data_IF_042974364863
#
_entry.id   IF_042974364863
#
_cell.length_a   1.000
_cell.length_b   1.000
_cell.length_c   1.000
_cell.angle_alpha   90.00
_cell.angle_beta   90.00
_cell.angle_gamma   90.00
#
_symmetry.space_group_name_H-M   'P 1'
#
loop_
_entity.id
_entity.type
_entity.pdbx_description
1 polymer ?
#
# COMPACT_ATOMS: atom_id res chain seq x y z
N UNK A 1 29.28 3.46 -31.29
CA UNK A 1 30.65 3.46 -30.88
C UNK A 1 30.57 4.10 -29.24
N UNK A 2 30.68 3.19 -28.13
CA UNK A 2 31.51 2.11 -27.74
C UNK A 2 30.33 0.86 -27.11
N UNK A 3 30.62 -0.96 -28.00
CA UNK A 3 31.27 -1.87 -27.59
C UNK A 3 31.23 -1.76 -25.75
N UNK A 4 30.09 -2.24 -25.01
CA UNK A 4 30.67 -4.25 -25.17
C UNK A 4 29.50 -4.89 -25.07
N UNK A 5 29.19 -5.82 -25.77
CA UNK A 5 28.44 -7.13 -25.22
C UNK A 5 29.44 -7.58 -24.02
N UNK A 6 29.30 -7.67 -23.08
CA UNK A 6 29.73 -8.51 -21.91
C UNK A 6 29.28 -9.43 -22.36
N UNK A 7 29.34 -10.70 -22.34
CA UNK A 7 28.56 -12.56 -21.66
C UNK A 7 27.95 -11.82 -20.77
N UNK A 8 26.37 -11.59 -20.43
CA UNK A 8 26.15 -11.68 -19.33
C UNK A 8 26.21 -13.16 -18.48
N UNK A 9 27.02 -12.43 -17.36
CA UNK A 9 27.75 -13.72 -16.34
C UNK A 9 25.77 -14.13 -16.37
N UNK A 10 26.14 -15.33 -16.31
CA UNK A 10 24.59 -16.22 -15.55
C UNK A 10 24.26 -15.51 -14.55
N UNK A 11 22.75 -15.03 -15.20
CA UNK A 11 21.97 -14.61 -13.57
C UNK A 11 21.65 -15.23 -12.81
N UNK A 12 22.07 -15.58 -11.73
CA UNK A 12 21.87 -16.68 -10.69
C UNK A 12 20.48 -17.28 -10.48
N UNK A 13 19.85 -16.71 -11.04
CA UNK A 13 18.60 -16.96 -11.08
C UNK A 13 18.02 -18.15 -12.40
N UNK A 14 17.38 -18.91 -12.34
CA UNK A 14 16.86 -19.72 -13.00
C UNK A 14 15.62 -19.37 -13.51
N UNK A 15 15.12 -19.52 -15.28
CA UNK A 15 14.47 -19.17 -15.77
C UNK A 15 12.51 -19.36 -14.63
N UNK A 16 13.00 -20.37 -14.00
CA UNK A 16 11.47 -20.24 -13.08
C UNK A 16 11.44 -19.59 -12.16
N UNK A 17 12.58 -19.11 -11.18
CA UNK A 17 12.81 -18.37 -9.83
C UNK A 17 12.60 -16.51 -10.59
N UNK A 18 13.04 -16.21 -11.87
CA UNK A 18 12.29 -15.11 -12.29
C UNK A 18 11.26 -14.75 -13.07
N UNK A 19 10.62 -15.70 -13.01
CA UNK A 19 9.00 -15.53 -13.45
C UNK A 19 8.11 -15.36 -12.37
N UNK A 20 9.03 -16.03 -10.96
CA UNK A 20 8.27 -15.79 -9.63
C UNK A 20 8.73 -14.62 -9.14
N UNK A 21 9.94 -14.15 -9.65
CA UNK A 21 10.25 -12.32 -9.26
C UNK A 21 9.88 -11.30 -10.15
N UNK A 22 9.22 -11.66 -11.67
CA UNK A 22 8.49 -10.82 -12.19
C UNK A 22 6.83 -10.99 -11.31
N UNK A 23 6.26 -12.13 -10.84
CA UNK A 23 5.04 -11.93 -10.52
C UNK A 23 5.13 -11.40 -9.40
N UNK A 24 5.79 -11.53 -8.15
CA UNK A 24 6.12 -10.53 -7.45
C UNK A 24 6.11 -9.02 -7.37
N UNK A 25 6.88 -8.59 -8.59
CA UNK A 25 7.10 -7.12 -8.85
C UNK A 25 5.58 -6.79 -9.41
N UNK A 26 4.85 -7.32 -10.01
CA UNK A 26 3.39 -7.00 -10.90
C UNK A 26 2.87 -6.49 -9.39
N UNK A 27 2.72 -7.40 -8.64
CA UNK A 27 1.80 -7.21 -6.82
C UNK A 27 2.31 -6.36 -6.34
N UNK A 28 4.05 -5.83 -6.32
CA UNK A 28 4.58 -4.72 -5.53
C UNK A 28 4.17 -3.26 -6.39
N UNK A 29 3.92 -3.38 -7.86
CA UNK A 29 3.65 -2.53 -8.45
C UNK A 29 1.67 -2.26 -8.19
N UNK A 30 1.01 -2.89 -8.11
CA UNK A 30 -0.51 -3.03 -8.01
C UNK A 30 -0.39 -2.76 -6.37
N UNK A 31 0.30 -2.78 -5.56
CA UNK A 31 0.20 -2.04 -4.04
C UNK A 31 0.91 -0.82 -4.00
N UNK A 32 1.80 -0.11 -4.78
CA UNK A 32 1.71 0.88 -5.04
C UNK A 32 0.91 1.80 -5.31
N UNK A 33 -0.02 1.75 -6.17
CA UNK A 33 -1.06 2.75 -6.24
C UNK A 33 -2.22 2.42 -5.45
N UNK A 34 -1.97 2.31 -3.96
CA UNK A 34 -3.14 2.56 -3.35
C UNK A 34 -4.46 3.47 -3.17
N UNK A 35 -4.36 4.21 -4.01
CA UNK A 35 -5.39 5.65 -4.17
C UNK A 35 -6.62 5.24 -3.97
N UNK A 36 -7.24 4.28 -4.63
CA UNK A 36 -8.46 3.46 -4.00
C UNK A 36 -9.23 3.69 -2.77
N UNK A 37 -8.30 3.49 -1.91
CA UNK A 37 -8.63 3.26 -0.56
C UNK A 37 -8.85 4.88 0.16
N UNK A 38 -8.34 5.78 -0.18
CA UNK A 38 -8.08 7.24 0.53
C UNK A 38 -9.16 8.27 -0.18
N UNK A 39 -9.51 7.96 -1.45
CA UNK A 39 -9.88 8.74 -2.68
C UNK A 39 -10.97 9.37 -2.15
N UNK A 40 -12.25 8.45 -1.20
CA UNK A 40 -13.39 8.43 -0.95
C UNK A 40 -13.25 9.58 0.22
N UNK A 41 -12.56 9.51 1.27
CA UNK A 41 -12.11 9.97 2.30
C UNK A 41 -11.51 11.54 2.10
N UNK A 42 -10.90 11.56 0.95
CA UNK A 42 -10.12 13.10 0.62
C UNK A 42 -11.20 13.49 -0.08
N UNK A 43 -12.10 13.07 -0.71
CA UNK A 43 -13.08 13.76 -1.59
C UNK A 43 -14.55 14.13 -0.12
N UNK A 44 -14.63 13.66 0.71
CA UNK A 44 -15.59 14.20 1.38
C UNK A 44 -15.37 15.39 2.04
N UNK A 45 -13.53 15.62 2.26
CA UNK A 45 -13.19 16.88 2.73
C UNK A 45 -13.42 18.10 1.97
N UNK A 46 -13.70 18.11 0.42
CA UNK A 46 -13.62 18.70 -0.32
C UNK A 46 -14.93 19.77 -0.44
N UNK A 47 -14.75 21.28 -0.47
CA UNK A 47 -16.17 21.82 -0.68
C UNK A 47 -16.70 22.26 -2.10
N UNK A 48 -18.48 21.52 -2.22
CA UNK A 48 -18.93 21.78 -3.36
C UNK A 48 -18.30 23.61 -4.22
N UNK A 49 -18.69 23.88 -5.30
CA UNK A 49 -19.26 22.77 -6.43
C UNK A 49 -17.77 21.91 -7.15
N UNK A 50 -16.79 22.18 -6.98
CA UNK A 50 -15.19 21.85 -7.76
C UNK A 50 -14.84 20.26 -7.41
N UNK A 51 -15.02 19.21 -6.47
CA UNK A 51 -15.04 18.56 -5.75
C UNK A 51 -14.66 17.63 -6.91
N UNK A 52 -15.24 17.21 -8.14
CA UNK A 52 -14.57 16.41 -8.82
C UNK A 52 -13.45 17.01 -10.17
N UNK A 53 -13.73 17.84 -9.82
CA UNK A 53 -12.40 18.73 -11.28
C UNK A 53 -10.68 19.08 -10.80
N UNK A 54 -11.18 19.01 -9.24
CA UNK A 54 -10.14 18.92 -7.83
C UNK A 54 -9.38 17.96 -7.89
N UNK A 55 -10.08 16.63 -7.45
CA UNK A 55 -9.63 15.46 -7.52
C UNK A 55 -9.28 14.92 -8.94
N UNK A 56 -9.99 15.45 -9.93
CA UNK A 56 -9.00 14.96 -11.07
C UNK A 56 -7.99 15.53 -11.45
N UNK A 57 -7.93 17.03 -11.31
CA UNK A 57 -6.63 17.34 -11.38
C UNK A 57 -5.56 16.73 -10.44
N UNK A 58 -5.72 16.92 -9.39
CA UNK A 58 -4.85 16.69 -7.91
C UNK A 58 -4.51 15.09 -8.85
N UNK A 59 -5.11 14.34 -9.18
CA UNK A 59 -5.21 12.56 -8.94
C UNK A 59 -4.85 11.99 -10.20
N UNK A 60 -4.41 13.30 -11.24
CA UNK A 60 -3.58 13.07 -12.66
C UNK A 60 -2.25 13.85 -12.23
N UNK A 61 -1.75 14.58 -11.57
CA UNK A 61 -1.04 15.37 -11.03
C UNK A 61 0.05 13.58 -10.64
N UNK A 62 -0.92 13.70 -9.01
CA UNK A 62 -0.03 12.82 -8.14
C UNK A 62 0.62 11.21 -9.24
N UNK A 63 -0.66 11.14 -10.10
CA UNK A 63 -0.49 9.57 -10.92
C UNK A 63 0.68 9.98 -11.67
N UNK A 64 0.62 10.88 -12.48
CA UNK A 64 1.95 10.83 -13.28
C UNK A 64 2.99 11.47 -12.21
N UNK A 65 2.99 11.69 -11.21
CA UNK A 65 4.21 12.07 -10.86
C UNK A 65 4.89 10.74 -9.96
N UNK A 66 3.80 10.36 -9.40
CA UNK A 66 4.46 8.87 -8.88
C UNK A 66 4.71 7.71 -10.28
N UNK A 67 3.99 7.74 -11.00
CA UNK A 67 4.87 6.90 -12.34
C UNK A 67 6.31 7.56 -12.75
N UNK A 68 6.27 8.31 -12.64
CA UNK A 68 7.20 9.44 -12.89
C UNK A 68 8.58 8.86 -12.12
N UNK A 69 8.41 8.94 -10.70
CA UNK A 69 9.52 8.85 -9.58
C UNK A 69 10.00 7.37 -9.64
N UNK A 70 8.97 6.24 -9.59
CA UNK A 70 9.04 4.84 -9.76
C UNK A 70 9.84 4.61 -10.72
N UNK A 71 9.31 5.02 -12.02
CA UNK A 71 9.96 4.97 -13.50
C UNK A 71 11.53 4.76 -13.06
N UNK A 72 11.76 6.17 -12.32
CA UNK A 72 13.17 6.50 -12.13
C UNK A 72 14.22 5.89 -11.52
N UNK A 73 13.36 5.38 -10.37
CA UNK A 73 13.88 4.82 -9.28
C UNK A 73 14.17 3.23 -9.75
N UNK A 74 13.24 2.58 -10.88
CA UNK A 74 13.39 1.05 -11.04
C UNK A 74 14.64 1.03 -11.98
N UNK A 75 14.81 2.20 -13.04
CA UNK A 75 15.29 2.66 -13.90
C UNK A 75 17.29 2.82 -13.40
N UNK A 76 16.97 4.04 -12.46
CA UNK A 76 18.63 4.34 -12.01
C UNK A 76 19.03 3.23 -11.01
N UNK A 77 18.21 2.32 -10.28
CA UNK A 77 18.80 1.64 -9.55
C UNK A 77 19.17 0.23 -10.44
N UNK A 78 18.11 -0.23 -11.35
CA UNK A 78 18.30 -1.20 -12.29
C UNK A 78 20.30 -0.85 -12.66
N UNK A 79 20.40 0.29 -13.51
CA UNK A 79 21.60 1.11 -14.00
C UNK A 79 22.65 1.27 -13.20
N UNK A 80 22.72 0.64 -11.88
CA UNK A 80 23.23 0.95 -10.66
C UNK A 80 24.07 -0.60 -10.17
N UNK A 81 22.72 -1.40 -9.75
CA UNK A 81 23.15 -2.45 -9.46
C UNK A 81 23.63 -3.70 -10.94
N UNK A 82 22.26 -3.33 -11.61
CA UNK A 82 21.79 -4.44 -12.53
C UNK A 82 21.37 -5.48 -12.01
N UNK A 83 21.53 -6.87 -12.85
CA UNK A 83 20.95 -8.25 -11.93
C UNK A 83 20.83 -8.00 -10.71
N UNK A 84 21.37 -7.86 -9.48
CA UNK A 84 21.95 -7.52 -8.08
C UNK A 84 20.99 -6.44 -7.84
N UNK A 85 20.43 -6.18 -8.35
CA UNK A 85 19.69 -5.01 -7.47
C UNK A 85 18.68 -5.69 -6.29
N UNK A 86 18.44 -4.96 -5.08
CA UNK A 86 17.91 -5.41 -3.86
C UNK A 86 16.57 -4.59 -3.83
N UNK A 87 15.55 -5.31 -3.70
CA UNK A 87 14.44 -5.19 -3.25
C UNK A 87 14.08 -3.65 -2.66
N UNK A 88 14.81 -3.77 -1.87
CA UNK A 88 14.78 -2.33 -0.97
C UNK A 88 16.39 -1.59 -0.87
N UNK A 89 16.63 -0.41 -2.36
CA UNK A 89 17.78 -0.27 -2.95
C UNK A 89 18.69 0.82 -1.47
N UNK A 90 18.01 0.92 -0.82
CA UNK A 90 18.75 1.53 0.57
C UNK A 90 19.72 0.69 1.15
N UNK A 91 19.61 -1.09 0.73
CA UNK A 91 20.37 -1.97 1.37
C UNK A 91 21.08 -2.43 0.67
N UNK A 92 21.35 -1.69 -0.50
CA UNK A 92 22.73 -2.27 -1.97
C UNK A 92 23.84 -0.99 -1.73
N UNK A 93 23.26 0.07 -1.01
CA UNK A 93 24.47 1.07 -0.49
C UNK A 93 25.33 0.87 0.69
N UNK A 94 24.86 0.11 0.93
CA UNK A 94 25.19 0.23 2.93
C UNK A 94 26.72 0.03 2.73
N UNK A 95 27.43 -0.30 1.55
CA UNK A 95 29.07 -0.73 2.06
C UNK A 95 29.46 0.51 1.15
N UNK A 96 28.94 1.67 0.53
CA UNK A 96 29.45 2.57 -0.06
C UNK A 96 29.18 3.95 0.91
N UNK A 97 30.49 4.59 0.56
CA UNK A 97 30.80 5.74 1.45
C UNK A 97 29.61 7.24 0.80
N UNK A 98 28.69 8.46 1.14
CA UNK A 98 28.90 8.01 2.90
C UNK A 98 27.62 7.79 3.11
N UNK A 99 28.00 6.91 4.70
CA UNK A 99 26.66 6.48 5.44
C UNK A 99 25.71 7.50 5.82
N UNK A 100 26.11 8.68 6.38
CA UNK A 100 25.00 9.61 6.88
C UNK A 100 23.72 10.16 5.88
N UNK A 101 24.12 9.75 4.22
CA UNK A 101 22.87 9.51 3.75
C UNK A 101 22.36 8.87 3.89
N UNK A 102 22.35 7.71 3.95
CA UNK A 102 21.67 6.26 4.06
C UNK A 102 20.95 6.50 5.20
N UNK A 103 21.29 7.09 6.58
CA UNK A 103 20.82 7.01 7.67
C UNK A 103 19.69 8.43 7.82
N UNK A 104 19.88 9.45 6.82
CA UNK A 104 19.04 10.71 6.53
C UNK A 104 17.95 10.28 5.54
N UNK A 105 18.20 8.98 4.87
CA UNK A 105 17.07 8.43 3.99
C UNK A 105 16.03 7.72 5.19
N UNK A 106 16.74 6.73 5.63
CA UNK A 106 15.84 5.98 6.73
C UNK A 106 15.39 6.83 7.45
N UNK A 107 15.79 7.84 8.10
CA UNK A 107 14.92 8.90 9.04
C UNK A 107 13.72 9.54 8.42
N UNK A 108 14.05 9.58 6.95
CA UNK A 108 12.82 10.58 6.16
C UNK A 108 12.00 9.66 6.14
N UNK A 109 12.41 7.98 5.96
CA UNK A 109 11.77 6.73 5.68
C UNK A 109 10.67 6.39 6.92
N UNK A 110 11.16 6.52 8.04
CA UNK A 110 10.71 6.62 9.51
C UNK A 110 9.12 7.64 9.50
N UNK A 111 9.63 9.09 9.34
CA UNK A 111 8.94 9.82 9.39
C UNK A 111 7.36 10.12 8.21
N UNK A 112 8.11 9.61 7.73
CA UNK A 112 6.88 9.16 6.38
C UNK A 112 5.61 8.63 6.75
N UNK A 113 6.29 6.77 7.64
CA UNK A 113 5.87 5.85 7.64
C UNK A 113 5.28 5.72 8.95
N UNK A 114 5.42 6.76 9.93
CA UNK A 114 5.14 7.14 11.01
C UNK A 114 3.34 7.51 10.76
N UNK A 115 4.03 9.01 9.81
CA UNK A 115 2.43 9.42 9.07
C UNK A 115 1.81 9.04 8.77
N UNK A 116 1.92 7.90 7.82
CA UNK A 116 1.34 7.11 7.18
C UNK A 116 0.62 6.10 8.28
N UNK A 117 0.65 5.62 9.24
CA UNK A 117 0.40 4.57 9.80
C UNK A 117 -0.60 5.23 11.11
N UNK A 118 -0.33 7.31 11.65
CA UNK A 118 -1.44 7.63 11.79
C UNK A 118 -2.59 7.68 10.98
N UNK A 119 -2.68 8.20 9.45
CA UNK A 119 -3.66 8.45 9.05
C UNK A 119 -4.45 7.22 8.61
N UNK A 120 -3.86 6.51 7.81
CA UNK A 120 -4.59 4.92 7.89
C UNK A 120 -4.76 4.23 9.49
N UNK A 121 -4.55 4.61 10.37
CA UNK A 121 -5.79 3.65 11.92
C UNK A 121 -6.63 4.48 12.13
N UNK A 122 -6.82 5.87 12.20
CA UNK A 122 -7.63 6.79 12.59
C UNK A 122 -9.32 6.20 11.92
N UNK A 123 -9.29 5.94 10.63
CA UNK A 123 -10.44 5.12 9.88
C UNK A 123 -10.80 4.49 10.85
N UNK A 124 -9.83 3.20 11.19
CA UNK A 124 -9.94 2.30 11.84
C UNK A 124 -10.70 2.11 12.88
N UNK A 125 -9.80 3.26 13.98
CA UNK A 125 -10.41 3.36 15.60
C UNK A 125 -11.49 3.95 15.35
N UNK A 126 -11.84 4.62 14.83
CA UNK A 126 -13.24 5.43 14.31
C UNK A 126 -14.07 4.35 14.03
N UNK A 127 -14.08 3.86 13.35
CA UNK A 127 -15.11 2.53 13.10
C UNK A 127 -15.15 1.54 13.82
N UNK A 128 -14.27 0.78 15.00
CA UNK A 128 -14.30 -0.25 16.21
C UNK A 128 -14.86 1.07 17.20
N UNK A 129 -14.51 2.09 17.36
CA UNK A 129 -15.53 3.25 18.91
C UNK A 129 -17.19 3.05 18.79
N UNK A 130 -17.40 3.14 17.15
CA UNK A 130 -18.56 3.61 16.33
C UNK A 130 -19.60 2.43 16.70
N UNK A 131 -18.64 1.33 16.13
CA UNK A 131 -19.28 -0.31 16.10
C UNK A 131 -19.52 -0.53 17.74
N UNK A 132 -18.66 -0.32 18.68
CA UNK A 132 -18.42 -0.82 20.01
C UNK A 132 -19.36 0.17 20.63
N UNK A 133 -19.90 1.37 20.41
CA UNK A 133 -20.57 2.13 20.68
C UNK A 133 -22.47 2.00 20.76
N UNK A 134 -22.47 1.22 19.14
CA UNK A 134 -23.80 1.03 18.82
C UNK A 134 -24.05 -0.21 19.06
N UNK A 135 -22.80 -1.60 19.82
CA UNK A 135 -23.61 -2.34 20.20
C UNK A 135 -23.75 -3.13 21.62
N UNK A 136 -23.18 -2.16 22.50
CA UNK A 136 -23.15 -2.07 23.44
C UNK A 136 -23.37 -0.30 24.51
N UNK A 137 -24.43 -0.16 24.13
CA UNK A 137 -25.01 1.25 24.46
C UNK A 137 -25.14 1.79 25.90
N UNK A 138 -25.94 0.77 26.84
CA UNK A 138 -25.68 0.94 28.43
C UNK A 138 -24.42 0.36 28.81
N UNK A 139 -23.33 0.35 28.18
CA UNK A 139 -22.20 -0.34 29.06
C UNK A 139 -21.31 1.09 29.14
N UNK A 140 -21.49 1.36 30.34
CA UNK A 140 -21.01 2.63 31.11
C UNK A 140 -19.42 2.65 30.78
N UNK A 141 -18.87 1.14 31.01
CA UNK A 141 -16.94 1.53 30.44
C UNK A 141 -16.72 2.08 29.17
N UNK A 142 -18.01 2.02 28.10
CA UNK A 142 -17.24 2.37 26.81
C UNK A 142 -17.79 4.09 27.08
N UNK A 143 -18.42 4.24 27.38
CA UNK A 143 -18.81 5.96 27.33
C UNK A 143 -18.22 6.70 28.31
N UNK A 144 -17.81 6.08 29.42
CA UNK A 144 -16.94 6.69 30.84
C UNK A 144 -15.63 7.27 30.26
N UNK A 145 -15.59 8.84 29.97
CA UNK A 145 -14.46 9.30 29.20
C UNK A 145 -13.80 9.74 30.75
N UNK A 146 -12.61 9.63 30.83
CA UNK A 146 -11.86 9.92 32.35
C UNK A 146 -11.31 10.90 31.99
N UNK A 147 -11.65 11.71 32.62
CA UNK A 147 -10.66 13.60 32.54
C UNK A 147 -9.63 13.53 33.61
N UNK A 148 -8.09 13.13 32.65
CA UNK A 148 -7.28 13.82 33.39
C UNK A 148 -6.45 15.49 33.00
N UNK A 149 -6.83 16.13 33.99
CA UNK A 149 -6.00 17.31 34.07
C UNK A 149 -4.77 17.17 35.05
N UNK A 150 -3.71 17.18 33.16
CA UNK A 150 -1.93 17.10 33.47
C UNK A 150 -2.14 18.69 33.68
N UNK A 151 -0.99 19.01 34.09
CA UNK A 151 -0.73 20.56 34.92
C UNK A 151 0.10 21.43 33.35
N UNK A 152 0.30 20.65 32.51
CA UNK A 152 0.98 21.68 31.29
C UNK A 152 -0.05 21.06 30.17
N UNK A 153 -1.32 20.64 30.17
CA UNK A 153 -2.07 20.72 28.44
C UNK A 153 -3.44 20.60 29.14
N UNK A 154 -3.79 20.99 27.73
CA UNK A 154 -5.52 20.85 27.97
C UNK A 154 -6.16 18.83 28.36
N UNK A 155 -7.49 19.68 29.01
CA UNK A 155 -8.08 17.79 29.71
C UNK A 155 -8.17 17.18 29.01
N UNK A 156 -7.29 15.65 29.27
CA UNK A 156 -7.54 14.66 28.17
C UNK A 156 -8.60 14.19 28.22
N UNK A 157 -9.40 13.37 27.77
CA UNK A 157 -10.32 12.72 27.86
C UNK A 157 -10.36 11.07 27.60
N UNK A 158 -9.70 10.56 28.55
CA UNK A 158 -9.26 8.78 28.44
C UNK A 158 -10.24 8.01 28.53
N UNK A 159 -10.42 7.70 27.32
CA UNK A 159 -11.61 5.86 27.63
C UNK A 159 -10.68 4.67 27.62
N UNK A 160 -11.02 3.75 28.15
CA UNK A 160 -10.21 2.66 28.62
C UNK A 160 -10.34 1.83 27.82
N UNK A 161 -11.72 1.73 26.99
CA UNK A 161 -11.44 1.36 25.35
C UNK A 161 -11.34 1.39 24.80
N UNK A 162 -10.47 2.95 24.08
CA UNK A 162 -9.41 3.37 23.19
C UNK A 162 -8.00 3.04 23.39
N UNK A 163 -7.56 3.40 24.68
CA UNK A 163 -6.37 2.79 25.47
C UNK A 163 -6.32 1.30 25.24
N UNK A 164 -6.92 0.45 25.39
CA UNK A 164 -6.75 -1.05 25.25
C UNK A 164 -6.82 -1.75 23.91
N UNK A 165 -7.78 -1.01 23.19
CA UNK A 165 -7.56 -1.41 21.92
C UNK A 165 -6.65 -0.87 21.00
N UNK A 166 -6.21 0.89 21.36
CA UNK A 166 -4.57 1.22 20.43
C UNK A 166 -3.71 0.26 21.03
N UNK A 167 -3.54 0.09 22.22
CA UNK A 167 -2.23 -0.78 22.32
C UNK A 167 -2.17 -2.29 21.99
N UNK A 168 -3.69 -2.78 22.05
CA UNK A 168 -3.94 -4.20 21.45
C UNK A 168 -3.39 -4.10 19.71
N UNK A 169 -4.10 -3.09 19.78
CA UNK A 169 -3.40 -2.64 18.23
C UNK A 169 -2.17 -3.09 17.78
N UNK A 170 -1.64 -2.09 18.36
CA UNK A 170 0.26 -1.77 18.05
C UNK A 170 0.64 -3.04 18.29
N UNK A 171 0.26 -3.62 19.04
CA UNK A 171 1.02 -5.31 19.90
C UNK A 171 0.89 -6.01 18.60
N UNK A 172 -0.30 -6.14 18.23
CA UNK A 172 -0.52 -6.96 17.16
C UNK A 172 0.39 -6.67 15.67
N UNK A 173 0.50 -5.31 15.23
CA UNK A 173 0.73 -4.80 14.24
C UNK A 173 2.52 -5.56 14.22
N UNK A 174 3.05 -5.18 15.33
CA UNK A 174 4.24 -5.61 15.86
C UNK A 174 4.73 -7.04 15.45
N UNK A 175 4.00 -7.83 16.59
CA UNK A 175 3.58 -9.31 16.33
C UNK A 175 3.90 -9.34 15.00
N UNK A 176 2.84 -9.72 13.81
CA UNK A 176 2.92 -9.58 12.48
C UNK A 176 3.80 -8.91 11.82
N UNK A 177 4.41 -7.72 11.95
CA UNK A 177 5.81 -7.15 11.57
C UNK A 177 7.27 -8.02 12.13
N UNK A 178 7.02 -8.63 12.90
CA UNK A 178 8.46 -9.79 13.72
C UNK A 178 7.72 -11.03 12.72
N UNK A 179 7.09 -11.73 12.49
CA UNK A 179 6.65 -12.76 11.86
C UNK A 179 7.17 -12.83 10.34
N UNK A 180 6.93 -11.90 10.03
CA UNK A 180 7.00 -11.88 8.78
C UNK A 180 7.73 -10.62 8.09
N UNK A 181 8.73 -10.65 8.49
CA UNK A 181 10.11 -9.55 7.59
C UNK A 181 10.15 -9.92 6.75
N UNK A 182 9.38 -9.99 5.53
CA UNK A 182 9.41 -10.46 4.31
C UNK A 182 8.73 -9.16 3.11
N UNK A 183 9.25 -7.54 3.36
CA UNK A 183 8.76 -6.60 3.04
C UNK A 183 8.12 -6.93 1.91
N UNK A 184 8.84 -7.01 0.47
CA UNK A 184 8.30 -7.06 -1.05
C UNK A 184 7.37 -7.93 -0.95
N UNK A 185 7.54 -9.36 -0.55
CA UNK A 185 6.48 -10.53 -0.98
C UNK A 185 5.10 -10.21 0.31
N UNK A 186 5.44 -9.57 0.95
CA UNK A 186 4.19 -9.04 1.55
C UNK A 186 3.23 -7.90 1.25
N UNK A 187 4.09 -6.99 0.25
CA UNK A 187 3.42 -5.95 -0.52
C UNK A 187 2.69 -6.51 -1.60
N UNK A 188 3.81 -7.70 -2.56
CA UNK A 188 2.76 -8.48 -3.31
C UNK A 188 1.76 -9.52 -3.16
N UNK A 189 1.53 -9.29 -1.85
CA UNK A 189 0.03 -10.31 -1.86
C UNK A 189 -0.97 -9.85 -0.95
N UNK A 190 -0.11 -8.45 -0.59
CA UNK A 190 -1.60 -6.96 -0.18
C UNK A 190 -2.08 -6.64 -1.63
N UNK A 191 -0.77 -6.22 -2.44
CA UNK A 191 -1.68 -5.79 -3.86
C UNK A 191 -2.33 -6.82 -4.46
N UNK A 192 -1.70 -8.26 -4.74
CA UNK A 192 -2.62 -9.24 -5.35
C UNK A 192 -4.10 -9.48 -4.55
N UNK A 193 -4.24 -9.54 -3.21
CA UNK A 193 -5.42 -9.37 -2.62
C UNK A 193 -6.21 -8.42 -2.79
N UNK A 194 -5.82 -7.03 -2.93
CA UNK A 194 -6.39 -5.91 -2.94
C UNK A 194 -7.01 -4.71 -4.24
N UNK A 195 -5.96 -5.09 -5.11
CA UNK A 195 -6.07 -4.40 -6.52
C UNK A 195 -6.91 -4.79 -7.28
N UNK A 196 -7.45 -6.05 -7.82
CA UNK A 196 -8.29 -6.47 -8.69
C UNK A 196 -9.94 -5.85 -7.81
N UNK A 197 -10.17 -6.69 -6.29
CA UNK A 197 -11.20 -6.26 -5.65
C UNK A 197 -12.14 -4.52 -5.30
N UNK A 198 -10.84 -4.23 -5.15
CA UNK A 198 -10.83 -2.72 -4.54
C UNK A 198 -10.81 -1.55 -5.77
N UNK A 199 -9.79 -1.75 -6.50
CA UNK A 199 -8.93 -0.37 -7.45
C UNK A 199 -9.68 -1.07 -8.52
N UNK A 200 -10.33 -2.28 -9.15
CA UNK A 200 -11.02 -2.62 -10.53
C UNK A 200 -12.54 -2.35 -10.47
N UNK A 201 -13.27 -4.03 -10.26
CA UNK A 201 -13.91 -4.16 -9.61
C UNK A 201 -14.76 -3.68 -9.45
N UNK A 202 -14.70 -3.04 -7.90
CA UNK A 202 -15.43 -2.44 -7.24
C UNK A 202 -15.98 -1.35 -8.41
N UNK A 203 -14.97 -0.14 -7.97
CA UNK A 203 -15.41 0.88 -9.25
C UNK A 203 -16.17 0.74 -10.69
N UNK A 204 -15.52 -0.68 -11.24
CA UNK A 204 -16.25 -0.47 -12.42
C UNK A 204 -17.95 -1.02 -12.51
N UNK A 205 -18.06 -1.58 -11.46
CA UNK A 205 -19.59 -2.19 -11.02
C UNK A 205 -20.11 -1.11 -10.38
N UNK A 206 -19.55 0.24 -9.32
CA UNK A 206 -20.23 1.36 -9.07
C UNK A 206 -20.31 2.33 -10.13
N UNK A 207 -19.40 2.03 -11.32
CA UNK A 207 -20.00 3.44 -12.63
C UNK A 207 -21.11 2.38 -12.95
N UNK A 208 -21.42 1.19 -13.41
CA UNK A 208 -22.29 0.85 -14.26
C UNK A 208 -23.60 1.10 -13.65
N UNK A 209 -23.46 0.64 -12.01
CA UNK A 209 -24.70 1.15 -11.60
C UNK A 209 -24.97 2.71 -11.61
N UNK A 210 -24.03 3.31 -11.19
CA UNK A 210 -24.81 4.90 -11.23
C UNK A 210 -24.87 5.50 -12.52
N UNK A 211 -24.41 5.46 -13.28
CA UNK A 211 -24.72 5.93 -14.98
C UNK A 211 -25.53 4.92 -15.72
N UNK A 212 -26.23 3.66 -15.45
CA UNK A 212 -27.27 2.95 -15.69
C UNK A 212 -26.30 2.72 -16.88
N UNK A 213 -25.41 1.88 -17.13
CA UNK A 213 -24.89 1.79 -18.55
C UNK A 213 -25.21 0.39 -18.66
N UNK A 214 -26.17 0.59 -20.22
CA UNK A 214 -26.68 -0.41 -21.26
C UNK A 214 -25.91 -1.67 -20.80
N UNK A 215 -26.25 -2.74 -20.67
CA UNK A 215 -25.61 -4.13 -21.23
C UNK A 215 -25.28 -4.43 -21.97
N UNK A 216 -24.20 -4.72 -22.93
CA UNK A 216 -23.48 -5.04 -23.78
C UNK A 216 -23.06 -3.88 -24.83
N UNK A 217 -23.54 -2.37 -24.23
CA UNK A 217 -22.81 -1.37 -24.88
C UNK A 217 -21.22 -1.70 -25.16
N UNK A 218 -20.73 -0.74 -25.86
CA UNK A 218 -19.23 -0.90 -26.53
C UNK A 218 -18.52 -0.45 -25.06
N UNK A 219 -18.85 0.62 -24.20
CA UNK A 219 -18.64 0.66 -22.73
C UNK A 219 -17.70 -0.24 -21.92
N UNK A 220 -19.30 -0.61 -21.74
CA UNK A 220 -19.88 -2.00 -20.62
C UNK A 220 -18.89 -3.19 -21.24
N UNK A 221 -18.50 -3.55 -22.68
CA UNK A 221 -18.20 -4.46 -23.15
C UNK A 221 -16.27 -4.24 -22.52
N UNK A 222 -16.03 -2.88 -22.91
CA UNK A 222 -14.68 -2.58 -22.82
C UNK A 222 -14.13 -2.64 -20.92
N UNK A 223 -14.77 -2.24 -20.54
CA UNK A 223 -14.68 -1.99 -18.75
C UNK A 223 -14.74 -3.17 -18.30
N UNK A 224 -15.85 -3.79 -18.68
CA UNK A 224 -16.00 -5.07 -18.09
C UNK A 224 -15.09 -6.63 -18.42
N UNK A 225 -14.06 -6.60 -20.01
CA UNK A 225 -13.33 -6.88 -20.32
C UNK A 225 -12.31 -6.71 -19.85
N UNK A 226 -11.53 -5.30 -19.71
CA UNK A 226 -10.50 -4.51 -18.54
C UNK A 226 -10.53 -5.09 -17.15
N UNK A 227 -11.89 -5.36 -16.47
CA UNK A 227 -11.73 -5.73 -14.93
C UNK A 227 -12.08 -7.11 -15.15
N UNK A 228 -11.78 -8.15 -15.97
CA UNK A 228 -11.57 -9.80 -16.12
C UNK A 228 -10.50 -10.21 -16.62
N UNK A 229 -9.48 -8.87 -17.51
CA UNK A 229 -7.99 -9.03 -17.59
C UNK A 229 -7.57 -9.18 -16.60
N UNK A 230 -7.64 -7.95 -15.77
CA UNK A 230 -7.15 -7.62 -14.81
C UNK A 230 -6.77 -9.20 -13.81
N UNK A 231 -7.99 -9.84 -13.52
CA UNK A 231 -8.12 -10.64 -12.57
C UNK A 231 -6.69 -11.95 -12.35
N UNK A 232 -6.54 -12.33 -13.52
CA UNK A 232 -5.54 -13.54 -13.50
C UNK A 232 -4.36 -13.14 -13.35
N UNK A 233 -4.23 -11.87 -13.87
CA UNK A 233 -2.75 -10.41 -13.58
C UNK A 233 -2.69 -10.25 -11.94
N UNK A 234 -3.81 -10.08 -11.52
CA UNK A 234 -3.72 -10.25 -10.35
C UNK A 234 -3.59 -11.12 -9.42
N UNK A 235 -3.82 -12.81 -10.21
CA UNK A 235 -4.09 -13.58 -9.08
C UNK A 235 -2.29 -14.51 -9.59
N UNK A 236 -2.16 -14.05 -10.86
CA UNK A 236 -0.65 -14.46 -10.56
C UNK A 236 0.35 -13.82 -10.01
N UNK A 237 0.22 -12.67 -9.56
CA UNK A 237 0.74 -11.68 -8.94
C UNK A 237 0.87 -12.40 -7.12
N UNK A 238 -0.31 -12.51 -6.42
CA UNK A 238 -0.78 -13.53 -5.78
C UNK A 238 -0.04 -14.86 -5.44
N UNK A 239 0.02 -15.47 -6.11
CA UNK A 239 0.82 -16.93 -6.33
C UNK A 239 2.08 -16.45 -6.50
N UNK A 240 2.80 -15.60 -7.08
CA UNK A 240 3.99 -15.56 -7.32
C UNK A 240 4.64 -14.97 -5.89
N UNK A 241 3.99 -14.21 -5.31
CA UNK A 241 4.18 -13.15 -4.04
C UNK A 241 4.07 -14.42 -3.08
N UNK A 242 3.27 -15.33 -2.61
CA UNK A 242 3.09 -16.46 -1.88
C UNK A 242 4.42 -17.46 -1.99
N UNK A 243 4.63 -17.62 -3.25
CA UNK A 243 6.00 -17.97 -3.47
C UNK A 243 7.07 -17.91 -2.71
N UNK A 244 7.21 -16.32 -3.12
CA UNK A 244 8.16 -15.76 -2.49
C UNK A 244 8.34 -15.49 -0.89
N UNK A 245 7.15 -16.10 -0.23
CA UNK A 245 6.95 -15.47 1.14
C UNK A 245 7.84 -17.48 1.39
N UNK A 246 7.22 -18.43 0.57
CA UNK A 246 7.55 -19.73 1.13
C UNK A 246 9.01 -19.94 0.65
N UNK A 247 9.57 -19.68 -0.06
CA UNK A 247 11.12 -20.06 -0.76
C UNK A 247 11.93 -19.03 0.42
N UNK A 248 11.04 -18.10 1.00
CA UNK A 248 12.03 -17.04 1.77
C UNK A 248 11.74 -17.75 3.25
N UNK A 249 11.23 -18.41 3.66
CA UNK A 249 11.15 -19.19 5.08
C UNK A 249 11.68 -20.36 5.13
N UNK A 250 12.13 -21.07 3.96
CA UNK A 250 12.42 -22.49 3.69
C UNK A 250 13.77 -22.19 3.56
N UNK A 251 14.37 -21.15 3.46
CA UNK A 251 16.21 -20.77 3.51
C UNK A 251 16.80 -20.31 4.55
#
# INVERSE_FOLDING_TARGET
>A
MVLLWVPSEESQHTTGEKVWLVSQALGDVAFAYPYSLILIEIQDTLSPPSEMDTMKTASMISISATTFFYICCGALGYAAFGDNTPGNLLTGFGFYEPYWLIDFANVCIVIHLVGGYQVYSQPLFANVEKWASQKFPDNGYIHKDFKVKLPLVKVFRLSILRMCFRTMFVASTTIIAMLFPYFNQVLGVLGGIYFWPVSIYFPVQMYFKQRNVEAWSTKWVMLQTFSILCLPITLFALVGSIEGIITARTK
#
